data_IF_033255457968
#
_entry.id   IF_033255457968
#
_cell.length_a   1.000
_cell.length_b   1.000
_cell.length_c   1.000
_cell.angle_alpha   90.00
_cell.angle_beta   90.00
_cell.angle_gamma   90.00
#
_symmetry.space_group_name_H-M   'P 1'
#
loop_
_entity.id
_entity.type
_entity.pdbx_description
1 polymer ?
#
# COMPACT_ATOMS: atom_id res chain seq x y z
N UNK A 1 17.81 -13.38 -19.02
CA UNK A 1 18.45 -13.03 -17.45
C UNK A 1 18.46 -13.59 -16.45
N UNK A 2 19.45 -14.46 -15.76
CA UNK A 2 19.25 -14.88 -14.49
C UNK A 2 18.96 -14.03 -13.11
N UNK A 3 18.60 -14.11 -12.40
CA UNK A 3 17.77 -13.34 -11.09
C UNK A 3 19.24 -12.21 -10.93
N UNK A 4 20.06 -12.52 -10.32
CA UNK A 4 21.73 -11.57 -10.35
C UNK A 4 21.61 -10.57 -11.34
N UNK A 5 21.48 -10.88 -12.81
CA UNK A 5 21.57 -10.07 -13.94
C UNK A 5 21.22 -9.01 -13.83
N UNK A 6 19.82 -8.67 -13.29
CA UNK A 6 19.27 -7.34 -13.44
C UNK A 6 20.06 -6.20 -12.68
N UNK A 7 20.60 -6.77 -11.92
CA UNK A 7 21.45 -5.68 -10.52
C UNK A 7 22.69 -5.46 -11.01
N UNK A 8 22.96 -5.23 -12.12
CA UNK A 8 24.29 -5.00 -12.83
C UNK A 8 24.41 -4.49 -14.31
N UNK A 9 25.21 -3.02 -14.31
CA UNK A 9 25.24 -2.60 -15.66
C UNK A 9 26.19 -3.50 -16.82
N UNK A 10 27.17 -4.57 -16.18
CA UNK A 10 27.60 -5.58 -16.76
C UNK A 10 26.58 -6.31 -17.93
N UNK A 11 25.87 -6.67 -16.97
CA UNK A 11 24.65 -7.82 -17.78
C UNK A 11 23.41 -7.06 -17.97
N UNK A 12 23.15 -6.16 -17.62
CA UNK A 12 21.99 -5.25 -17.64
C UNK A 12 22.80 -3.68 -18.34
N UNK A 13 22.85 -3.19 -19.35
CA UNK A 13 23.05 -2.06 -20.21
C UNK A 13 22.45 -0.89 -19.65
N UNK A 14 20.83 -1.33 -20.33
CA UNK A 14 20.29 -0.72 -20.57
C UNK A 14 19.41 0.11 -19.47
N UNK A 15 19.36 -0.64 -17.86
CA UNK A 15 18.81 -0.45 -16.89
C UNK A 15 19.31 -0.61 -15.50
N UNK A 16 20.65 -1.05 -15.46
CA UNK A 16 21.42 -1.23 -14.82
C UNK A 16 22.05 -0.70 -13.65
N UNK A 17 22.49 0.58 -14.14
CA UNK A 17 22.79 1.49 -13.12
C UNK A 17 21.59 2.08 -11.98
N UNK A 18 20.52 1.99 -12.98
CA UNK A 18 18.57 2.25 -12.01
C UNK A 18 18.58 0.65 -10.76
N UNK A 19 18.92 -0.18 -11.26
CA UNK A 19 18.89 -1.21 -10.30
C UNK A 19 20.17 -1.38 -9.31
N UNK A 20 21.19 -0.61 -9.26
CA UNK A 20 22.43 -0.46 -8.93
C UNK A 20 22.20 0.50 -8.10
N UNK A 21 21.62 1.68 -8.49
CA UNK A 21 20.85 2.80 -7.16
C UNK A 21 19.97 2.19 -6.19
N UNK A 22 18.82 0.97 -6.61
CA UNK A 22 17.73 1.09 -6.20
C UNK A 22 18.45 -0.38 -4.96
N UNK A 23 19.75 -1.00 -5.34
CA UNK A 23 20.13 -2.19 -4.51
C UNK A 23 21.09 -1.15 -3.48
N UNK A 24 21.41 -0.25 -3.89
CA UNK A 24 22.17 0.88 -2.60
C UNK A 24 21.17 1.51 -1.58
N UNK A 25 20.22 1.81 -2.30
CA UNK A 25 18.58 1.87 -1.63
C UNK A 25 18.32 0.80 -0.53
N UNK A 26 17.96 -0.41 -1.17
CA UNK A 26 17.99 -1.15 -0.23
C UNK A 26 18.61 -1.95 1.32
N UNK A 27 19.81 -1.53 1.13
CA UNK A 27 20.96 -1.35 1.59
C UNK A 27 20.95 -1.44 3.09
N UNK A 28 20.40 0.25 2.79
CA UNK A 28 19.93 1.59 3.96
C UNK A 28 18.79 1.33 4.92
N UNK A 29 17.72 0.75 3.56
CA UNK A 29 15.78 0.87 3.50
C UNK A 29 15.97 -0.04 4.77
N UNK A 30 16.59 -0.63 5.62
CA UNK A 30 16.23 -2.21 6.60
C UNK A 30 16.37 -1.76 8.25
N UNK A 31 16.06 -2.20 8.85
CA UNK A 31 16.26 -2.01 10.38
C UNK A 31 17.82 -2.34 10.77
N UNK A 32 18.15 -3.37 9.82
CA UNK A 32 19.97 -3.66 9.94
C UNK A 32 19.87 -5.33 9.94
N UNK A 33 18.29 -6.16 9.78
CA UNK A 33 18.49 -7.51 9.68
C UNK A 33 18.33 -8.23 8.66
N UNK A 34 17.72 -7.57 7.55
CA UNK A 34 17.68 -7.23 6.07
C UNK A 34 18.95 -8.68 5.70
N UNK A 35 18.67 -9.62 5.17
CA UNK A 35 19.38 -10.08 4.05
C UNK A 35 19.41 -9.92 2.95
N UNK A 36 20.21 -8.79 2.43
CA UNK A 36 19.72 -7.97 1.03
C UNK A 36 20.51 -8.79 -0.37
N UNK A 37 21.46 -9.54 -0.06
CA UNK A 37 21.97 -10.24 -1.15
C UNK A 37 21.14 -11.90 -1.41
N UNK A 38 20.26 -12.01 -0.36
CA UNK A 38 20.02 -13.50 -0.31
C UNK A 38 18.54 -13.11 -0.75
N UNK A 39 18.29 -11.78 -0.82
CA UNK A 39 16.77 -10.96 -1.32
C UNK A 39 17.08 -10.79 -3.08
N UNK A 40 18.16 -10.49 -3.45
CA UNK A 40 18.39 -10.39 -4.96
C UNK A 40 18.49 -11.57 -5.59
N UNK A 41 18.88 -12.24 -4.60
CA UNK A 41 19.19 -14.18 -5.45
C UNK A 41 18.19 -14.95 -5.03
N UNK A 42 17.07 -14.02 -4.69
CA UNK A 42 15.52 -15.22 -4.60
C UNK A 42 14.35 -15.18 -5.82
N UNK A 43 13.67 -15.81 -5.86
CA UNK A 43 12.62 -15.53 -6.42
C UNK A 43 11.84 -14.17 -6.16
N UNK A 44 11.51 -14.06 -5.30
CA UNK A 44 10.99 -13.09 -4.25
C UNK A 44 11.94 -11.60 -4.90
N UNK A 45 13.35 -11.40 -5.36
CA UNK A 45 14.06 -10.49 -5.63
C UNK A 45 13.97 -10.54 -7.09
N UNK A 46 13.45 -11.82 -7.76
CA UNK A 46 13.60 -11.49 -9.22
C UNK A 46 12.02 -10.87 -9.36
N UNK A 47 10.96 -11.41 -8.87
CA UNK A 47 9.86 -10.83 -9.00
C UNK A 47 9.39 -9.58 -8.92
N UNK A 48 10.37 -8.91 -7.79
CA UNK A 48 10.57 -7.33 -7.44
C UNK A 48 10.95 -6.77 -8.79
N UNK A 49 12.28 -6.98 -9.17
CA UNK A 49 13.42 -6.92 -9.96
C UNK A 49 12.01 -6.47 -11.50
N UNK A 50 11.43 -7.32 -11.80
CA UNK A 50 10.30 -7.39 -13.08
C UNK A 50 9.58 -6.48 -13.08
N UNK A 51 8.90 -5.76 -12.00
CA UNK A 51 8.32 -4.85 -11.26
C UNK A 51 9.31 -3.10 -11.95
N UNK A 52 10.34 -3.58 -11.27
CA UNK A 52 11.43 -2.57 -10.97
C UNK A 52 11.59 -1.99 -13.10
N UNK A 53 11.72 -3.29 -13.51
CA UNK A 53 12.10 -3.44 -14.93
C UNK A 53 11.40 -2.20 -15.52
N UNK A 54 9.85 -2.18 -15.39
CA UNK A 54 8.76 -2.05 -16.33
C UNK A 54 9.00 -0.68 -15.82
N UNK A 55 9.05 -0.24 -14.80
CA UNK A 55 8.81 1.46 -14.48
C UNK A 55 10.03 2.12 -14.61
N UNK A 56 11.98 1.38 -14.89
CA UNK A 56 12.66 1.74 -15.48
C UNK A 56 12.73 2.46 -17.26
N UNK A 57 12.00 1.35 -17.59
CA UNK A 57 11.73 1.55 -19.05
C UNK A 57 10.51 2.30 -19.56
N UNK A 58 9.71 2.50 -18.48
CA UNK A 58 8.72 3.40 -18.90
C UNK A 58 8.51 5.21 -18.40
N UNK A 59 9.41 5.26 -16.90
CA UNK A 59 9.22 6.28 -16.17
C UNK A 59 9.79 7.85 -16.71
N UNK A 60 10.43 7.79 -17.62
CA UNK A 60 10.71 8.94 -18.87
C UNK A 60 10.37 9.79 -19.93
N UNK A 61 9.12 8.41 -20.10
CA UNK A 61 8.12 8.81 -21.01
C UNK A 61 6.72 8.27 -21.04
N UNK A 62 5.83 8.56 -19.62
CA UNK A 62 5.24 8.20 -19.09
C UNK A 62 3.79 7.94 -19.96
N UNK A 63 3.90 9.06 -20.81
CA UNK A 63 2.61 8.67 -21.88
C UNK A 63 3.17 8.23 -23.58
N UNK A 64 4.33 8.25 -23.37
CA UNK A 64 4.71 7.49 -24.46
C UNK A 64 4.20 6.20 -25.27
N UNK A 65 4.71 6.29 -26.71
CA UNK A 65 4.25 5.26 -27.08
C UNK A 65 4.15 3.49 -26.91
N UNK A 66 5.47 3.73 -26.33
CA UNK A 66 5.56 2.05 -25.94
C UNK A 66 4.74 1.43 -24.70
N UNK A 67 5.02 2.94 -23.14
CA UNK A 67 3.96 2.46 -22.52
C UNK A 67 2.53 2.03 -22.78
N UNK A 68 2.10 2.88 -23.62
CA UNK A 68 0.53 2.92 -24.30
C UNK A 68 0.43 1.49 -24.83
N UNK A 69 1.41 1.08 -25.90
CA UNK A 69 1.08 -0.11 -26.73
C UNK A 69 1.32 -1.75 -25.42
N UNK A 70 2.49 -1.10 -24.16
CA UNK A 70 2.13 -1.90 -23.14
C UNK A 70 0.71 -1.92 -22.25
N UNK A 71 0.23 -0.97 -22.38
CA UNK A 71 -1.26 -0.93 -21.74
C UNK A 71 -2.39 -1.89 -22.56
N UNK A 72 -2.01 -1.28 -23.70
CA UNK A 72 -2.82 -1.88 -24.86
C UNK A 72 -2.66 -3.47 -24.63
N UNK A 73 -1.39 -4.02 -24.53
CA UNK A 73 -1.30 -5.50 -24.62
C UNK A 73 -1.89 -6.19 -23.40
N UNK A 74 -2.12 -5.71 -22.38
CA UNK A 74 -2.93 -6.24 -21.02
C UNK A 74 -4.39 -5.95 -21.47
N UNK A 75 -4.43 -5.25 -22.35
CA UNK A 75 -6.26 -5.16 -22.47
C UNK A 75 -6.70 -3.73 -22.07
N UNK A 76 -5.55 -2.59 -21.15
CA UNK A 76 -5.88 -1.65 -20.32
C UNK A 76 -5.40 -0.52 -21.57
N UNK A 77 -5.91 0.59 -21.02
CA UNK A 77 -5.92 1.70 -21.55
C UNK A 77 -5.58 2.81 -20.39
N UNK A 78 -4.14 3.77 -20.85
CA UNK A 78 -3.58 4.34 -19.19
C UNK A 78 -4.09 5.97 -20.25
N UNK A 79 -4.52 7.05 -19.23
CA UNK A 79 -4.62 8.58 -19.25
C UNK A 79 -4.25 9.10 -18.67
N UNK A 80 -3.54 10.71 -18.87
CA UNK A 80 -3.13 11.31 -17.51
C UNK A 80 -4.02 12.59 -18.24
N UNK A 81 -3.97 13.19 -16.77
CA UNK A 81 -5.01 14.45 -16.85
C UNK A 81 -3.97 15.69 -15.85
N UNK A 82 -4.66 16.72 -16.39
CA UNK A 82 -3.86 17.85 -15.90
C UNK A 82 -2.69 17.96 -16.22
N UNK A 83 -2.17 17.48 -16.88
CA UNK A 83 -0.57 17.00 -16.84
C UNK A 83 0.37 18.20 -17.24
N UNK A 84 -0.09 19.13 -17.82
CA UNK A 84 0.32 20.53 -17.37
C UNK A 84 0.87 21.03 -16.36
N UNK A 85 0.56 21.14 -15.28
CA UNK A 85 0.98 20.85 -14.03
C UNK A 85 1.60 19.78 -13.06
N UNK A 86 2.54 19.57 -13.30
CA UNK A 86 2.99 18.66 -12.53
C UNK A 86 2.67 17.78 -10.96
N UNK A 87 1.98 18.75 -10.30
CA UNK A 87 1.60 18.37 -8.59
C UNK A 87 0.01 18.44 -8.80
N UNK A 88 -0.96 18.85 -9.41
CA UNK A 88 -2.62 18.46 -9.72
C UNK A 88 -2.34 17.20 -10.74
N UNK A 89 -1.96 17.01 -11.41
CA UNK A 89 -1.68 15.52 -12.94
C UNK A 89 -2.15 14.46 -11.65
N UNK A 90 -2.86 13.53 -12.46
CA UNK A 90 -3.24 12.14 -12.45
C UNK A 90 -3.46 11.38 -13.00
N UNK A 91 -3.04 10.18 -13.41
CA UNK A 91 -3.16 8.88 -14.16
C UNK A 91 -4.51 7.80 -14.05
N UNK A 92 -5.01 7.72 -14.81
CA UNK A 92 -6.41 6.96 -14.51
C UNK A 92 -5.78 5.53 -15.69
N UNK A 93 -5.85 3.85 -15.25
CA UNK A 93 -5.95 3.25 -15.97
C UNK A 93 -6.96 2.63 -16.09
N UNK A 94 -7.78 2.12 -17.41
CA UNK A 94 -8.88 1.15 -17.29
C UNK A 94 -9.10 0.33 -18.32
N UNK A 95 -10.12 -0.26 -18.42
CA UNK A 95 -10.13 -1.76 -19.59
C UNK A 95 -10.31 -1.22 -20.61
N UNK A 96 -10.08 -1.39 -21.57
CA UNK A 96 -10.08 -1.21 -22.79
C UNK A 96 -11.77 -1.33 -23.46
N UNK A 97 -12.04 -2.06 -23.29
CA UNK A 97 -13.84 -2.47 -23.19
C UNK A 97 -14.73 -1.27 -22.28
N UNK A 98 -14.04 -0.64 -21.51
CA UNK A 98 -14.87 0.05 -20.76
C UNK A 98 -16.30 1.14 -21.25
N UNK A 99 -15.40 2.00 -22.40
CA UNK A 99 -16.78 2.94 -22.68
C UNK A 99 -17.77 1.75 -23.76
N UNK A 100 -17.67 0.57 -23.99
CA UNK A 100 -18.95 0.10 -24.65
C UNK A 100 -19.76 -0.89 -23.34
N UNK A 101 -18.88 -1.38 -22.67
CA UNK A 101 -19.68 -2.01 -21.62
C UNK A 101 -20.37 -1.23 -20.82
N UNK A 102 -19.55 -0.34 -20.34
CA UNK A 102 -20.42 1.45 -19.95
C UNK A 102 -21.55 1.56 -20.38
N UNK A 103 -21.44 1.89 -21.80
CA UNK A 103 -23.37 2.04 -22.30
C UNK A 103 -23.82 0.84 -22.37
N UNK A 104 -23.44 -0.21 -21.73
CA UNK A 104 -24.57 -1.36 -21.62
C UNK A 104 -25.05 -1.42 -19.93
N UNK A 105 -24.45 -0.29 -19.41
CA UNK A 105 -24.66 -0.32 -17.85
C UNK A 105 -24.03 -0.91 -16.79
N UNK A 106 -22.68 -1.55 -17.52
CA UNK A 106 -21.94 -2.02 -16.25
C UNK A 106 -21.03 -1.09 -15.70
N UNK A 107 -20.63 -1.14 -14.36
CA UNK A 107 -19.96 -0.32 -13.37
C UNK A 107 -18.97 -0.88 -12.61
N UNK A 108 -17.62 -0.38 -12.92
CA UNK A 108 -16.34 -0.84 -12.53
C UNK A 108 -15.94 -0.56 -10.94
N UNK A 109 -15.45 -0.84 -10.66
CA UNK A 109 -14.33 -1.03 -9.07
C UNK A 109 -13.14 0.42 -9.40
N UNK A 110 -12.88 1.16 -8.30
CA UNK A 110 -11.65 2.33 -8.38
C UNK A 110 -10.84 1.41 -7.25
N UNK A 111 -9.70 1.35 -7.93
CA UNK A 111 -8.55 1.07 -6.31
C UNK A 111 -7.73 2.87 -6.53
N UNK A 112 -7.46 3.74 -5.70
CA UNK A 112 -6.19 4.82 -5.75
C UNK A 112 -5.40 3.81 -5.33
N UNK A 113 -4.24 4.68 -5.91
CA UNK A 113 -2.51 3.88 -5.25
C UNK A 113 -1.91 5.34 -5.00
N UNK A 114 -1.97 5.66 -3.97
CA UNK A 114 -0.73 6.83 -3.40
C UNK A 114 0.67 6.53 -3.34
N UNK A 115 1.87 7.13 -3.95
CA UNK A 115 2.96 6.95 -3.80
C UNK A 115 3.71 7.48 -2.59
N UNK A 116 5.29 7.04 -2.65
CA UNK A 116 5.92 7.42 -1.00
C UNK A 116 6.29 8.84 -1.36
N UNK A 117 7.00 8.89 -0.04
CA UNK A 117 7.55 10.39 -0.42
C UNK A 117 8.64 10.75 -1.24
N UNK A 118 8.42 12.41 -1.91
CA UNK A 118 9.70 12.59 -2.58
C UNK A 118 9.47 11.11 -3.88
N UNK A 119 8.55 10.48 -4.06
CA UNK A 119 7.74 9.62 -5.74
C UNK A 119 7.20 10.47 -6.40
N UNK A 120 7.09 9.93 -7.63
CA UNK A 120 6.10 10.22 -8.59
C UNK A 120 5.06 9.53 -9.07
N UNK A 121 4.24 9.78 -10.00
CA UNK A 121 2.96 8.51 -10.71
C UNK A 121 4.09 7.41 -11.22
N UNK A 122 5.04 8.17 -11.66
CA UNK A 122 5.89 7.37 -12.43
C UNK A 122 7.03 6.18 -11.83
N UNK A 123 6.92 6.56 -10.88
CA UNK A 123 8.31 5.86 -9.87
C UNK A 123 7.25 4.47 -9.18
N UNK A 124 5.90 4.56 -8.90
CA UNK A 124 4.63 4.15 -8.15
C UNK A 124 3.92 3.09 -9.06
N UNK A 125 3.75 3.31 -10.46
CA UNK A 125 2.62 3.01 -11.09
C UNK A 125 3.03 0.97 -11.20
N UNK A 126 4.28 0.57 -11.42
CA UNK A 126 4.66 -0.60 -11.40
C UNK A 126 4.32 -1.17 -10.01
N UNK A 127 5.13 -0.45 -8.89
CA UNK A 127 5.49 -0.60 -7.45
C UNK A 127 4.88 -1.96 -6.61
N UNK A 128 3.59 -1.32 -6.82
CA UNK A 128 2.59 -2.92 -6.00
C UNK A 128 2.33 -3.85 -7.21
N UNK A 129 2.35 -3.64 -8.55
CA UNK A 129 1.97 -4.59 -9.41
C UNK A 129 0.13 -3.82 -9.82
N UNK A 130 -0.33 -3.76 -9.55
CA UNK A 130 -2.01 -2.65 -9.79
C UNK A 130 -2.45 -2.70 -11.16
N UNK A 131 -1.32 -2.44 -11.89
CA UNK A 131 -1.49 -2.78 -13.72
C UNK A 131 -2.01 -3.52 -14.10
N UNK A 132 -1.38 -5.01 -13.40
CA UNK A 132 -1.60 -6.42 -13.61
C UNK A 132 -2.94 -6.85 -12.92
N UNK A 133 -3.59 -6.16 -11.93
CA UNK A 133 -4.74 -6.85 -11.04
C UNK A 133 -5.53 -6.07 -12.32
N UNK A 134 -5.71 -4.82 -12.73
CA UNK A 134 -6.70 -3.78 -12.89
C UNK A 134 -6.68 -5.14 -14.65
N UNK A 135 -5.97 -5.56 -15.29
CA UNK A 135 -5.83 -6.51 -16.33
C UNK A 135 -6.56 -7.31 -16.18
N UNK A 136 -6.55 -8.53 -15.29
CA UNK A 136 -6.99 -9.63 -14.94
C UNK A 136 -8.75 -9.42 -14.33
N UNK A 137 -8.50 -8.42 -13.36
CA UNK A 137 -10.04 -8.39 -12.45
C UNK A 137 -10.78 -7.29 -13.12
N UNK A 138 -10.39 -6.29 -14.57
CA UNK A 138 -11.05 -5.50 -14.95
C UNK A 138 -11.42 -4.57 -13.80
N UNK A 139 -10.63 -3.93 -13.34
CA UNK A 139 -10.95 -2.82 -12.29
C UNK A 139 -10.02 -1.48 -12.79
N UNK A 140 -10.20 0.16 -12.48
CA UNK A 140 -9.99 1.10 -12.84
C UNK A 140 -9.18 1.18 -11.45
N UNK A 141 -7.80 1.80 -11.82
CA UNK A 141 -6.57 2.62 -10.80
C UNK A 141 -6.35 4.36 -11.28
N UNK A 142 -6.45 4.66 -10.08
CA UNK A 142 -5.87 6.18 -10.61
C UNK A 142 -4.60 6.12 -9.52
N UNK A 143 -3.82 6.80 -9.68
CA UNK A 143 -2.69 7.87 -9.43
C UNK A 143 -2.62 8.86 -9.43
N UNK A 144 -2.51 9.50 -8.08
CA UNK A 144 -2.35 10.90 -8.32
C UNK A 144 -1.20 11.58 -7.62
N UNK A 145 -0.44 12.49 -8.64
CA UNK A 145 0.72 13.50 -7.70
C UNK A 145 0.59 14.22 -6.59
N UNK A 146 -0.62 14.88 -5.99
CA UNK A 146 -1.33 15.50 -4.82
C UNK A 146 -1.94 14.18 -4.20
N UNK A 147 -1.56 13.35 -3.28
CA UNK A 147 -2.18 12.37 -2.71
C UNK A 147 -3.03 12.91 -1.41
N UNK A 148 -3.15 14.10 -1.25
CA UNK A 148 -4.02 14.29 0.20
C UNK A 148 -5.49 14.31 -0.18
N UNK A 149 -6.58 14.10 0.62
CA UNK A 149 -7.48 13.33 1.14
C UNK A 149 -8.51 14.71 -0.16
N UNK A 150 -8.18 16.02 0.22
CA UNK A 150 -9.13 16.71 -0.75
C UNK A 150 -9.21 16.52 -2.35
N UNK A 151 -7.99 16.74 -2.78
CA UNK A 151 -7.80 16.08 -4.01
C UNK A 151 -8.03 14.44 -4.42
N UNK A 152 -7.50 13.64 -3.40
CA UNK A 152 -8.43 12.50 -3.70
C UNK A 152 -10.23 12.29 -4.11
N UNK A 153 -11.01 13.22 -2.79
CA UNK A 153 -12.09 13.98 -2.66
C UNK A 153 -12.63 14.18 -4.37
N UNK A 154 -12.04 15.27 -4.69
CA UNK A 154 -12.16 15.96 -6.19
C UNK A 154 -12.02 15.05 -7.21
N UNK A 155 -10.74 14.50 -7.33
CA UNK A 155 -10.44 13.05 -8.64
C UNK A 155 -11.43 12.20 -8.61
N UNK A 156 -11.95 11.53 -7.55
CA UNK A 156 -13.04 10.61 -7.46
C UNK A 156 -14.26 11.17 -8.15
N UNK A 157 -14.72 12.34 -7.69
CA UNK A 157 -16.06 13.38 -7.75
C UNK A 157 -15.84 13.11 -9.29
N UNK A 158 -14.75 13.33 -10.02
CA UNK A 158 -14.67 13.97 -11.54
C UNK A 158 -14.86 12.40 -12.29
N UNK A 159 -14.31 11.52 -11.31
CA UNK A 159 -14.08 10.14 -12.34
C UNK A 159 -15.78 9.17 -12.05
N UNK A 160 -16.42 9.60 -11.18
CA UNK A 160 -17.69 9.41 -10.77
C UNK A 160 -18.69 10.15 -11.91
N UNK A 161 -18.54 11.14 -12.53
CA UNK A 161 -18.81 12.19 -13.09
C UNK A 161 -18.65 11.24 -14.65
N UNK A 162 -17.70 11.03 -14.87
CA UNK A 162 -17.39 10.88 -15.99
C UNK A 162 -17.33 9.32 -17.10
N UNK A 163 -16.74 8.26 -16.00
CA UNK A 163 -16.76 7.02 -16.03
C UNK A 163 -17.63 6.18 -15.84
N UNK A 164 -18.00 4.80 -16.03
CA UNK A 164 -18.71 3.72 -15.44
C UNK A 164 -18.16 3.47 -13.95
N UNK A 165 -17.96 4.34 -13.15
CA UNK A 165 -17.65 4.27 -11.41
C UNK A 165 -18.80 2.87 -11.19
N UNK A 166 -18.54 2.41 -10.34
CA UNK A 166 -19.16 1.66 -8.79
C UNK A 166 -19.02 2.32 -7.51
N UNK A 167 -19.58 3.10 -7.61
CA UNK A 167 -19.30 4.12 -5.89
C UNK A 167 -19.70 3.30 -4.98
N UNK A 168 -20.11 1.99 -5.27
CA UNK A 168 -19.93 1.43 -3.88
C UNK A 168 -18.52 0.48 -3.73
N UNK A 169 -17.59 0.50 -4.83
CA UNK A 169 -16.80 0.09 -4.98
C UNK A 169 -15.11 0.56 -4.84
N UNK A 170 -14.65 1.66 -3.64
CA UNK A 170 -13.98 1.98 -4.32
C UNK A 170 -13.26 1.92 -3.12
N UNK A 171 -12.06 1.90 -3.95
CA UNK A 171 -10.96 1.71 -2.76
C UNK A 171 -9.35 2.29 -2.71
N UNK A 172 -8.81 2.24 -1.28
CA UNK A 172 -7.40 2.75 -1.88
C UNK A 172 -6.12 2.50 -1.15
N UNK A 173 -5.04 2.06 -1.82
CA UNK A 173 -4.09 1.42 -0.89
C UNK A 173 -2.57 2.71 -1.47
N UNK A 174 -1.32 2.39 -1.00
CA UNK A 174 -0.18 3.53 -0.58
C UNK A 174 0.92 3.11 0.06
N UNK A 175 1.59 3.81 0.09
CA UNK A 175 3.17 3.13 0.27
C UNK A 175 3.71 4.07 0.97
N UNK A 176 4.06 3.95 2.52
CA UNK A 176 5.05 4.92 3.23
C UNK A 176 4.88 6.27 3.20
N UNK A 177 4.91 7.29 2.77
CA UNK A 177 3.81 8.57 3.41
C UNK A 177 2.72 8.31 2.45
N UNK A 178 2.84 7.63 1.54
CA UNK A 178 1.17 7.08 0.16
C UNK A 178 0.36 6.48 1.31
N UNK A 179 1.35 5.44 1.91
CA UNK A 179 0.14 4.32 3.56
C UNK A 179 -0.42 5.74 4.44
N UNK A 180 0.48 6.58 4.86
CA UNK A 180 0.09 7.46 5.58
C UNK A 180 -1.32 8.65 5.01
N UNK A 181 -1.08 8.72 3.76
CA UNK A 181 -2.13 9.38 3.12
C UNK A 181 -3.32 8.60 2.99
N UNK A 182 -3.27 7.36 2.54
CA UNK A 182 -3.99 6.28 2.88
C UNK A 182 -5.39 6.50 4.27
N UNK A 183 -3.95 6.52 5.11
CA UNK A 183 -4.74 6.66 6.62
C UNK A 183 -5.40 8.01 6.79
N UNK A 184 -4.95 9.40 6.53
CA UNK A 184 -5.58 10.83 6.27
C UNK A 184 -6.88 10.66 5.95
N UNK A 185 -6.85 9.86 4.17
CA UNK A 185 -8.50 9.93 3.78
C UNK A 185 -9.03 9.13 4.57
N UNK A 186 -8.95 7.80 5.16
CA UNK A 186 -9.39 6.98 6.01
C UNK A 186 -10.02 7.76 6.64
N UNK A 187 -9.25 8.85 7.72
CA UNK A 187 -10.43 9.25 9.14
C UNK A 187 -11.13 10.79 8.55
N UNK A 188 -10.71 11.12 7.23
CA UNK A 188 -11.48 12.42 6.84
C UNK A 188 -12.70 12.00 6.39
N UNK A 189 -12.41 11.49 5.38
CA UNK A 189 -13.73 11.14 3.91
C UNK A 189 -14.23 9.67 4.29
N UNK A 190 -13.82 8.80 5.16
CA UNK A 190 -14.41 7.04 5.23
C UNK A 190 -15.69 6.56 4.67
N UNK A 191 -16.76 7.62 4.35
CA UNK A 191 -17.64 7.29 3.58
C UNK A 191 -17.40 6.84 2.30
N UNK A 192 -16.42 7.43 1.68
CA UNK A 192 -16.02 7.54 0.10
C UNK A 192 -15.48 6.15 -0.04
N UNK A 193 -14.90 5.51 1.06
CA UNK A 193 -14.36 3.79 0.75
C UNK A 193 -15.04 2.78 1.40
N UNK A 194 -14.89 1.93 0.60
CA UNK A 194 -15.24 0.24 1.11
C UNK A 194 -14.56 -0.48 1.84
N UNK A 195 -13.14 -0.14 1.48
CA UNK A 195 -11.64 -1.03 2.21
C UNK A 195 -10.71 -0.35 2.12
N UNK A 196 -9.29 0.10 2.71
CA UNK A 196 -8.86 0.54 3.06
C UNK A 196 -7.13 -0.35 3.11
N UNK A 197 -6.12 -0.21 2.17
CA UNK A 197 -4.42 -1.25 2.94
C UNK A 197 -3.50 -0.30 2.51
N UNK A 198 -3.10 0.69 3.59
CA UNK A 198 -1.77 0.98 3.85
C UNK A 198 -0.98 0.43 3.92
N UNK A 199 0.37 0.23 3.42
CA UNK A 199 1.41 -0.33 3.30
C UNK A 199 2.95 0.77 4.05
N UNK A 200 3.51 -0.30 4.77
CA UNK A 200 4.85 0.11 4.99
C UNK A 200 5.01 1.74 5.94
N UNK A 201 4.03 1.36 6.85
CA UNK A 201 3.25 2.55 7.78
C UNK A 201 3.06 1.85 8.89
N UNK A 202 2.97 3.00 10.39
CA UNK A 202 2.28 2.52 11.48
C UNK A 202 0.81 2.05 11.80
N UNK A 203 0.83 1.21 12.86
CA UNK A 203 -0.41 0.36 13.03
C UNK A 203 -1.89 1.66 13.47
N UNK A 204 -0.93 2.81 14.19
CA UNK A 204 -1.85 3.66 14.52
C UNK A 204 -1.66 5.25 14.51
N UNK A 205 -2.12 6.42 13.84
CA UNK A 205 -1.20 7.69 14.13
C UNK A 205 -2.44 8.40 14.50
N UNK A 206 -2.05 9.55 15.52
CA UNK A 206 -3.12 10.47 16.06
C UNK A 206 -2.84 11.55 15.39
N UNK A 207 -2.10 11.89 13.67
CA UNK A 207 -1.92 12.54 13.37
C UNK A 207 -1.68 12.50 11.58
N UNK A 208 -2.50 13.23 10.77
CA UNK A 208 -1.65 13.21 9.33
C UNK A 208 -0.60 13.61 8.89
N UNK A 209 -0.45 13.28 7.36
CA UNK A 209 1.00 13.95 7.09
C UNK A 209 1.56 15.36 7.02
N UNK A 210 0.22 16.44 7.67
CA UNK A 210 0.71 17.83 7.95
C UNK A 210 0.85 18.01 9.19
N UNK A 211 0.51 16.80 10.11
CA UNK A 211 0.74 17.23 11.27
C UNK A 211 -0.62 17.73 12.11
N UNK A 212 -1.69 17.68 11.25
CA UNK A 212 -3.35 17.81 11.85
C UNK A 212 -3.34 16.88 12.50
N UNK A 213 -3.96 17.02 14.37
CA UNK A 213 -4.00 15.94 14.81
C UNK A 213 -5.86 15.30 14.34
N UNK A 214 -5.91 14.19 14.56
CA UNK A 214 -7.36 13.60 14.41
C UNK A 214 -8.25 13.89 15.51
N UNK A 215 -9.39 14.65 15.38
CA UNK A 215 -9.99 14.99 16.51
C UNK A 215 -10.70 13.46 17.26
N UNK A 216 -11.27 13.49 18.28
CA UNK A 216 -11.98 12.52 18.77
C UNK A 216 -13.40 12.70 18.14
N UNK A 217 -13.90 13.36 17.69
CA UNK A 217 -14.89 13.31 16.79
C UNK A 217 -14.83 12.38 15.43
N UNK A 218 -13.79 12.72 14.65
CA UNK A 218 -13.86 12.24 13.66
C UNK A 218 -13.18 10.13 13.70
N UNK A 219 -12.49 10.29 14.98
CA UNK A 219 -12.20 9.20 15.51
C UNK A 219 -13.72 8.34 15.96
N UNK A 220 -14.73 8.53 16.54
CA UNK A 220 -15.77 8.23 16.49
C UNK A 220 -16.89 7.93 15.47
N UNK A 221 -16.53 8.98 14.50
CA UNK A 221 -17.24 9.04 13.09
C UNK A 221 -16.98 8.06 12.19
N UNK A 222 -15.46 7.71 12.08
CA UNK A 222 -14.79 7.15 11.86
C UNK A 222 -15.03 5.27 12.30
N UNK A 223 -15.10 5.06 13.37
CA UNK A 223 -15.79 3.69 13.91
C UNK A 223 -17.35 3.53 14.00
N UNK A 224 -18.21 4.67 13.38
CA UNK A 224 -19.76 4.41 13.37
C UNK A 224 -19.53 3.75 11.55
N UNK A 225 -18.93 4.93 10.85
CA UNK A 225 -18.75 4.76 9.39
C UNK A 225 -18.47 3.46 8.94
N UNK A 226 -17.28 3.08 9.86
CA UNK A 226 -16.83 2.06 9.44
C UNK A 226 -16.07 1.45 8.00
N UNK A 227 -14.69 0.62 8.52
CA UNK A 227 -14.37 1.26 6.71
C UNK A 227 -13.09 0.07 7.05
N UNK A 228 -13.20 -1.61 6.32
CA UNK A 228 -12.19 -2.67 6.62
C UNK A 228 -10.79 -2.18 6.13
N UNK A 229 -9.96 -2.75 6.89
CA UNK A 229 -8.69 -2.20 6.73
C UNK A 229 -7.58 -3.41 6.60
N UNK A 230 -6.73 -3.51 5.79
CA UNK A 230 -5.92 -4.20 5.54
C UNK A 230 -4.30 -3.72 5.96
N UNK A 231 -3.06 -3.54 6.68
CA UNK A 231 -2.04 -3.28 6.79
C UNK A 231 -1.13 -4.47 6.08
N UNK A 232 0.47 -3.77 5.37
CA UNK A 232 0.96 -4.32 5.15
C UNK A 232 2.62 -4.16 5.56
N UNK A 233 3.42 -4.72 6.20
CA UNK A 233 4.71 -4.18 6.28
C UNK A 233 5.85 -5.26 5.45
N UNK A 234 6.97 -4.82 5.74
CA UNK A 234 7.92 -5.83 6.00
C UNK A 234 9.06 -6.39 7.22
N UNK A 235 9.49 -7.05 7.36
CA UNK A 235 10.09 -7.47 9.01
C UNK A 235 11.34 -6.96 9.16
N UNK A 236 11.35 -6.09 8.00
CA UNK A 236 13.09 -5.84 8.24
C UNK A 236 12.53 -3.69 7.51
N UNK A 237 11.83 -3.45 7.45
CA UNK A 237 11.58 -2.37 7.59
C UNK A 237 12.33 -1.30 8.46
N UNK A 238 12.94 -0.04 7.78
CA UNK A 238 13.94 0.63 8.70
C UNK A 238 13.35 1.17 9.59
N UNK A 239 11.82 0.89 9.87
CA UNK A 239 10.86 1.67 10.72
C UNK A 239 10.11 0.73 11.93
N UNK A 240 10.68 -0.38 11.67
CA UNK A 240 10.10 -1.70 12.68
C UNK A 240 9.16 -1.68 12.94
N UNK A 241 8.16 -1.44 12.26
CA UNK A 241 6.56 -1.82 11.80
C UNK A 241 6.31 -3.62 12.64
N UNK A 242 7.32 -4.01 12.34
CA UNK A 242 7.20 -5.45 13.06
C UNK A 242 8.17 -6.20 14.18
N UNK A 243 7.80 -6.74 15.05
CA UNK A 243 6.53 -7.04 15.54
C UNK A 243 6.38 -5.41 16.10
N UNK A 244 5.04 -5.65 16.20
CA UNK A 244 3.49 -4.59 16.76
C UNK A 244 4.03 -4.49 18.39
N UNK A 245 4.35 -5.54 18.75
CA UNK A 245 4.34 -5.54 20.52
C UNK A 245 5.20 -4.54 20.91
N UNK A 246 6.78 -4.46 20.51
CA UNK A 246 7.99 -4.18 20.86
C UNK A 246 8.38 -2.35 19.52
N UNK A 247 8.08 -1.36 20.30
CA UNK A 247 8.69 -0.50 19.75
C UNK A 247 10.08 -0.47 19.77
N UNK A 248 10.26 -0.04 18.51
CA UNK A 248 12.11 0.37 18.24
C UNK A 248 12.07 1.59 17.55
N UNK A 249 12.73 2.47 17.70
CA UNK A 249 13.18 3.60 17.29
C UNK A 249 13.76 3.39 15.86
N UNK A 250 12.63 4.35 14.71
CA UNK A 250 13.21 4.07 13.38
C UNK A 250 15.04 4.35 13.19
N UNK A 251 15.80 3.54 12.19
CA UNK A 251 16.81 3.63 11.95
C UNK A 251 17.15 4.73 11.78
N UNK A 252 18.40 5.36 11.45
CA UNK A 252 19.04 6.40 10.51
C UNK A 252 19.70 5.63 9.32
N UNK A 253 19.06 6.24 8.21
CA UNK A 253 19.73 5.44 7.36
C UNK A 253 21.28 5.48 6.69
N UNK A 254 21.81 6.43 7.51
CA UNK A 254 23.27 7.00 6.93
C UNK A 254 23.43 7.94 5.73
N UNK A 255 22.90 7.96 4.57
CA UNK A 255 22.75 8.01 3.46
C UNK A 255 21.86 8.63 2.96
N UNK A 256 21.71 9.35 2.18
CA UNK A 256 20.77 9.78 1.18
C UNK A 256 21.01 8.49 -0.03
N UNK A 257 19.81 8.45 -0.81
CA UNK A 257 20.04 7.65 -2.06
C UNK A 257 21.13 8.16 -3.17
N UNK A 258 22.05 7.03 -3.31
CA UNK A 258 23.02 7.55 -4.60
C UNK A 258 22.60 8.43 -5.59
N UNK A 259 21.22 7.92 -6.53
CA UNK A 259 21.05 8.57 -7.46
C UNK A 259 19.62 8.17 -7.79
N UNK A 260 18.33 9.58 -7.93
CA UNK A 260 17.02 9.40 -8.14
C UNK A 260 16.89 8.15 -9.05
N UNK A 261 16.19 7.50 -9.68
CA UNK A 261 15.70 6.49 -10.76
C UNK A 261 15.32 7.57 -12.01
N UNK A 262 14.17 8.68 -11.38
CA UNK A 262 13.98 9.55 -12.59
C UNK A 262 13.33 10.79 -11.55
N UNK A 263 13.67 11.83 -12.02
CA UNK A 263 13.06 13.48 -11.67
C UNK A 263 12.49 14.63 -13.07
N UNK A 264 10.99 14.07 -12.73
CA UNK A 264 10.27 14.88 -13.96
C UNK A 264 11.49 16.75 -13.82
N UNK A 265 11.45 17.21 -15.23
CA UNK A 265 11.93 18.21 -14.97
C UNK A 265 10.79 19.38 -14.80
N UNK A 266 9.74 19.22 -14.37
CA UNK A 266 8.66 20.35 -13.92
C UNK A 266 8.50 19.81 -12.18
N UNK A 267 9.19 19.02 -11.71
CA UNK A 267 9.21 19.10 -10.29
C UNK A 267 9.95 20.34 -9.65
N UNK A 268 9.36 21.23 -8.61
CA UNK A 268 9.67 21.66 -7.93
C UNK A 268 9.27 21.55 -6.07
N UNK A 269 10.14 20.83 -5.41
CA UNK A 269 9.78 20.14 -4.29
C UNK A 269 9.63 21.47 -3.27
N UNK A 270 9.64 22.66 -3.56
CA UNK A 270 9.05 24.13 -2.73
C UNK A 270 7.34 23.97 -2.62
N UNK A 271 7.60 24.05 -4.11
CA UNK A 271 5.69 23.27 -4.67
C UNK A 271 4.90 22.18 -4.37
N UNK A 272 5.30 21.55 -3.70
CA UNK A 272 4.19 19.99 -3.62
C UNK A 272 3.77 20.00 -2.39
N UNK A 273 2.56 20.49 -2.76
CA UNK A 273 1.13 20.04 -2.21
C UNK A 273 1.09 19.43 -0.85
N UNK A 274 2.15 18.14 -0.84
CA UNK A 274 2.15 16.93 -0.12
C UNK A 274 3.59 17.12 0.82
N UNK A 275 4.20 18.22 0.85
CA UNK A 275 5.10 18.78 1.73
C UNK A 275 4.34 19.62 3.02
N UNK A 276 5.15 19.42 4.12
CA UNK A 276 4.87 20.77 5.01
C UNK A 276 6.32 21.68 4.61
N UNK A 277 5.82 22.83 4.16
CA UNK A 277 6.78 23.69 4.22
C UNK A 277 7.32 24.54 5.16
N UNK A 278 8.72 24.71 5.44
CA UNK A 278 9.15 25.62 6.69
C UNK A 278 8.99 24.24 7.92
N UNK A 279 8.35 23.08 8.23
CA UNK A 279 8.09 22.82 9.69
C UNK A 279 8.57 21.47 9.18
N UNK A 280 8.72 20.93 10.66
CA UNK A 280 9.02 19.02 10.54
C UNK A 280 8.33 18.00 10.18
N UNK A 281 8.78 17.38 9.16
CA UNK A 281 8.01 16.54 8.33
C UNK A 281 7.94 15.17 9.53
N UNK A 282 6.59 14.94 10.08
CA UNK A 282 6.38 14.17 10.68
C UNK A 282 6.15 12.64 10.73
N UNK A 283 5.92 12.46 9.15
CA UNK A 283 5.90 11.19 8.74
C UNK A 283 7.81 10.60 8.49
N UNK A 284 8.55 11.03 8.74
CA UNK A 284 10.18 10.57 9.25
C UNK A 284 9.89 10.82 10.86
N UNK A 285 8.98 11.14 11.29
CA UNK A 285 8.51 10.97 12.91
C UNK A 285 8.04 9.95 12.87
N UNK A 286 8.19 8.44 13.59
CA UNK A 286 7.41 7.68 14.19
C UNK A 286 7.09 8.07 15.45
N UNK A 287 5.70 7.67 15.65
CA UNK A 287 5.60 8.10 17.34
C UNK A 287 6.32 7.59 17.86
N UNK A 288 6.73 8.42 19.39
CA UNK A 288 7.49 7.39 20.26
C UNK A 288 6.96 7.24 21.60
N UNK A 289 7.03 6.38 22.60
CA UNK A 289 6.49 6.48 23.29
C UNK A 289 6.86 7.59 24.59
N UNK A 290 6.11 7.89 25.21
CA UNK A 290 6.36 9.15 26.27
C UNK A 290 7.62 8.70 27.38
N UNK A 291 8.42 9.74 27.69
CA UNK A 291 9.12 9.11 28.77
C UNK A 291 8.77 8.17 30.25
N UNK A 292 9.32 7.40 30.49
CA UNK A 292 8.88 6.32 31.65
C UNK A 292 7.66 5.53 31.18
N UNK A 293 6.64 5.53 30.23
CA UNK A 293 5.80 4.71 29.53
C UNK A 293 6.38 3.34 29.13
N UNK A 294 6.38 1.96 29.37
CA UNK A 294 6.49 0.96 28.72
C UNK A 294 6.33 0.74 27.52
N UNK A 295 7.25 0.37 26.25
CA UNK A 295 7.41 0.90 25.19
C UNK A 295 6.23 -0.37 24.44
N UNK A 296 6.42 -1.58 25.29
CA UNK A 296 5.61 -2.26 24.83
C UNK A 296 3.81 -2.45 25.17
N UNK A 297 3.69 -1.86 26.15
CA UNK A 297 2.47 -1.64 26.63
C UNK A 297 1.60 -0.70 25.81
N UNK A 298 2.71 0.64 25.79
CA UNK A 298 1.88 1.54 24.49
C UNK A 298 1.80 1.49 23.51
N UNK A 299 2.95 0.25 22.81
CA UNK A 299 2.22 0.11 21.39
C UNK A 299 0.86 -1.13 21.22
N UNK A 300 0.59 -2.02 22.35
CA UNK A 300 -0.51 -2.39 23.01
C UNK A 300 -1.75 -1.79 22.79
N UNK A 301 -1.53 -0.41 23.42
CA UNK A 301 -2.42 0.75 23.44
C UNK A 301 -2.58 1.24 21.93
N UNK A 302 -1.79 1.43 21.17
CA UNK A 302 -1.63 1.83 19.73
C UNK A 302 -2.31 0.81 19.18
N UNK A 303 -2.21 -0.70 19.12
CA UNK A 303 -2.70 -1.43 18.37
C UNK A 303 -4.73 -1.86 18.88
N UNK A 304 -4.44 -1.13 19.94
CA UNK A 304 -6.31 -1.28 20.31
C UNK A 304 -6.93 0.33 20.30
N UNK A 305 -6.25 1.48 20.14
CA UNK A 305 -6.87 2.44 19.34
C UNK A 305 -7.02 1.85 18.09
N UNK A 306 -6.52 0.98 17.15
CA UNK A 306 -6.88 0.28 15.76
C UNK A 306 -7.95 -0.75 15.47
N UNK A 307 -7.99 -1.27 17.01
CA UNK A 307 -9.17 -2.53 17.23
C UNK A 307 -10.48 -1.74 17.64
N UNK A 308 -10.24 -0.31 17.95
CA UNK A 308 -11.55 0.29 18.68
C UNK A 308 -11.80 0.65 17.32
N UNK A 309 -11.31 1.51 16.31
CA UNK A 309 -11.80 1.82 15.14
C UNK A 309 -12.48 0.87 14.17
N UNK A 310 -12.17 0.27 14.39
CA UNK A 310 -12.94 -1.17 13.31
C UNK A 310 -13.95 -2.11 14.31
N UNK A 311 -13.86 -1.30 15.48
CA UNK A 311 -15.27 -2.13 16.42
C UNK A 311 -14.77 -3.52 16.84
N UNK A 312 -13.44 -3.98 16.40
CA UNK A 312 -12.93 -5.40 17.15
C UNK A 312 -12.73 -5.22 18.86
N UNK A 313 -13.01 -6.51 19.28
CA UNK A 313 -12.19 -6.47 20.56
C UNK A 313 -10.90 -6.27 20.61
N UNK A 314 -10.41 -5.76 21.98
CA UNK A 314 -8.76 -5.26 22.22
C UNK A 314 -8.27 -6.70 22.44
N UNK A 315 -7.06 -6.74 22.09
CA UNK A 315 -5.84 -7.84 22.05
C UNK A 315 -5.77 -7.42 24.14
N UNK A 316 -5.15 -8.49 24.40
CA UNK A 316 -4.67 -8.30 25.34
C UNK A 316 -3.17 -8.41 25.51
N UNK A 317 -2.74 -7.27 26.77
CA UNK A 317 -1.15 -6.99 26.27
C UNK A 317 0.03 -8.01 26.46
N UNK A 318 -0.63 -8.62 28.02
CA UNK A 318 0.01 -9.27 28.84
C UNK A 318 0.21 -10.53 27.56
N UNK A 319 -0.57 -11.23 27.33
CA UNK A 319 -0.24 -12.32 25.89
C UNK A 319 0.57 -11.86 24.98
N UNK A 320 0.40 -10.62 24.34
CA UNK A 320 0.94 -10.09 23.09
C UNK A 320 2.01 -10.25 23.50
N UNK A 321 2.03 -9.30 24.43
CA UNK A 321 3.98 -9.10 24.93
C UNK A 321 4.54 -10.34 25.27
N UNK A 322 4.24 -11.45 25.46
CA UNK A 322 4.39 -12.79 25.98
C UNK A 322 5.45 -13.10 24.82
N UNK A 323 4.86 -13.09 23.51
CA UNK A 323 5.45 -13.47 22.00
C UNK A 323 6.99 -13.12 21.84
N UNK A 324 7.19 -11.90 22.49
CA UNK A 324 8.80 -11.62 22.79
C UNK A 324 9.54 -12.93 22.97
N UNK A 325 9.37 -13.81 24.24
CA UNK A 325 9.82 -14.49 23.86
C UNK A 325 9.41 -15.77 24.19
N UNK A 326 8.37 -16.29 23.03
CA UNK A 326 8.28 -17.40 22.57
C UNK A 326 8.89 -17.67 20.83
N UNK A 327 10.23 -17.36 20.45
CA UNK A 327 10.39 -17.82 19.17
C UNK A 327 10.41 -19.15 18.60
N UNK A 328 10.03 -20.29 19.07
CA UNK A 328 9.46 -21.23 18.94
C UNK A 328 7.73 -21.33 17.63
N UNK A 329 7.31 -20.16 18.25
CA UNK A 329 5.76 -19.77 18.03
C UNK A 329 6.09 -18.44 16.61
N UNK A 330 6.55 -19.24 15.81
CA UNK A 330 7.22 -18.08 14.69
C UNK A 330 6.30 -16.97 14.20
N UNK A 331 4.81 -17.55 14.42
CA UNK A 331 3.89 -16.48 13.51
C UNK A 331 3.84 -15.28 14.21
N UNK A 332 3.71 -15.67 16.03
CA UNK A 332 2.94 -14.55 16.93
C UNK A 332 4.57 -13.97 17.24
N UNK A 333 5.58 -13.91 17.41
CA UNK A 333 6.57 -13.25 17.28
C UNK A 333 7.48 -12.63 16.22
N UNK A 334 6.89 -12.99 15.03
CA UNK A 334 7.18 -12.06 14.18
C UNK A 334 5.89 -10.68 14.52
N UNK A 335 5.05 -11.14 14.08
CA UNK A 335 3.42 -10.14 14.63
C UNK A 335 3.63 -9.37 15.65
N UNK A 336 3.81 -10.18 16.18
CA UNK A 336 3.54 -9.60 17.83
C UNK A 336 2.55 -9.47 18.72
N UNK A 337 1.41 -10.08 17.81
CA UNK A 337 0.19 -9.95 18.38
C UNK A 337 -0.92 -11.12 17.60
N UNK A 338 -2.44 -11.50 18.07
CA UNK A 338 -3.08 -12.51 17.26
C UNK A 338 -4.35 -11.96 17.19
N UNK A 339 -4.32 -13.07 15.64
CA UNK A 339 -5.99 -12.68 15.47
C UNK A 339 -6.79 -13.57 15.66
N UNK A 340 -8.00 -13.93 15.18
CA UNK A 340 -9.60 -15.01 14.98
C UNK A 340 -8.75 -16.08 14.02
N UNK A 341 -8.47 -15.56 12.85
CA UNK A 341 -7.47 -16.44 11.77
C UNK A 341 -6.23 -16.18 11.28
N UNK A 342 -5.09 -17.41 11.53
CA UNK A 342 -3.86 -16.71 11.47
C UNK A 342 -3.02 -17.72 10.44
N UNK A 343 -2.46 -17.52 9.38
CA UNK A 343 -1.89 -18.47 8.59
C UNK A 343 -0.08 -17.77 8.07
N UNK A 344 0.46 -18.81 7.26
CA UNK A 344 1.76 -18.47 6.91
C UNK A 344 2.00 -18.63 5.47
N UNK A 345 1.98 -17.82 4.62
CA UNK A 345 1.66 -18.77 3.17
C UNK A 345 3.12 -18.47 2.65
N UNK A 346 3.30 -18.78 1.52
CA UNK A 346 4.72 -19.00 1.03
C UNK A 346 4.70 -18.30 -0.71
N UNK A 347 5.59 -16.92 -0.89
CA UNK A 347 4.46 -16.67 -2.12
C UNK A 347 6.26 -16.38 -2.75
N UNK A 348 6.91 -17.07 -4.02
CA UNK A 348 8.38 -16.79 -4.60
C UNK A 348 9.42 -16.86 -3.56
N UNK A 349 9.12 -18.03 -2.73
CA UNK A 349 9.92 -18.49 -1.52
C UNK A 349 9.69 -17.97 -0.31
N UNK A 350 9.09 -16.72 -0.33
CA UNK A 350 9.08 -15.36 1.18
C UNK A 350 7.47 -15.96 1.85
N UNK A 351 7.74 -16.16 2.85
CA UNK A 351 6.74 -16.14 3.92
C UNK A 351 6.00 -15.27 4.55
N UNK A 352 4.83 -15.08 4.43
CA UNK A 352 3.63 -14.06 4.25
C UNK A 352 2.95 -14.40 5.42
N UNK A 353 3.16 -13.63 6.65
CA UNK A 353 2.86 -14.08 7.83
C UNK A 353 1.82 -13.15 8.17
N UNK A 354 0.17 -13.78 8.27
CA UNK A 354 -1.05 -13.02 7.76
C UNK A 354 -1.79 -13.35 9.26
N UNK A 355 -2.28 -12.48 9.60
CA UNK A 355 -3.74 -12.40 10.87
C UNK A 355 -4.96 -12.00 9.94
N UNK A 356 -6.01 -12.10 10.48
CA UNK A 356 -7.84 -11.65 10.08
C UNK A 356 -8.28 -11.36 11.74
N UNK A 357 -9.13 -10.54 11.60
CA UNK A 357 -9.71 -10.12 13.02
C UNK A 357 -11.29 -9.88 12.44
N UNK A 358 -11.82 -10.29 13.00
CA UNK A 358 -13.59 -10.01 12.53
C UNK A 358 -14.27 -8.98 13.63
N UNK A 359 -15.19 -8.63 13.33
CA UNK A 359 -16.28 -6.92 14.33
C UNK A 359 -16.70 -7.61 14.80
N UNK A 360 -17.48 -7.58 15.59
CA UNK A 360 -18.50 -7.90 16.77
C UNK A 360 -19.74 -8.17 15.55
N UNK A 361 -19.83 -7.65 14.11
CA UNK A 361 -20.84 -7.94 13.62
C UNK A 361 -20.50 -9.43 12.43
N UNK A 362 -19.59 -9.98 12.57
CA UNK A 362 -19.12 -10.72 12.38
C UNK A 362 -18.14 -10.11 10.83
N UNK A 363 -17.57 -9.22 10.80
CA UNK A 363 -17.35 -8.57 9.36
C UNK A 363 -15.57 -8.95 9.43
N UNK A 364 -15.08 -9.26 8.29
CA UNK A 364 -13.84 -9.59 8.27
C UNK A 364 -13.60 -7.91 8.39
N UNK A 365 -12.96 -7.22 9.27
CA UNK A 365 -12.27 -6.26 9.76
C UNK A 365 -11.33 -5.48 9.86
N UNK A 366 -10.27 -6.40 10.21
CA UNK A 366 -8.63 -6.32 9.68
C UNK A 366 -8.37 -7.46 8.99
N UNK A 367 -6.90 -6.70 8.38
CA UNK A 367 -6.00 -8.08 7.85
C UNK A 367 -4.68 -7.51 8.47
N UNK A 368 -3.53 -8.27 8.78
CA UNK A 368 -2.15 -7.89 9.18
C UNK A 368 -1.26 -8.62 8.40
N UNK A 369 -0.79 -8.28 7.67
CA UNK A 369 0.43 -8.69 6.50
C UNK A 369 1.82 -8.30 6.91
N UNK A 370 2.61 -9.38 7.36
CA UNK A 370 4.02 -9.13 7.69
C UNK A 370 5.18 -10.03 6.42
N UNK A 371 6.03 -9.43 6.24
CA UNK A 371 6.83 -10.33 4.81
C UNK A 371 8.05 -10.29 5.55
N UNK A 372 8.34 -11.95 5.16
CA UNK A 372 9.67 -11.98 5.82
C UNK A 372 10.91 -11.35 4.72
N UNK A 373 12.27 -11.14 5.52
CA UNK A 373 13.42 -10.28 4.80
C UNK A 373 13.36 -9.13 3.75
N UNK A 374 12.02 -8.42 3.99
CA UNK A 374 11.53 -7.29 3.06
C UNK A 374 11.84 -6.10 3.98
N UNK A 375 12.81 -5.35 3.23
CA UNK A 375 13.66 -4.06 3.72
C UNK A 375 12.47 -2.71 3.58
N UNK A 376 12.35 -1.74 4.06
CA UNK A 376 11.64 -0.57 3.54
C UNK A 376 11.07 -0.36 1.64
N UNK A 377 10.74 -1.32 1.10
CA UNK A 377 10.10 -1.50 -0.18
C UNK A 377 8.70 -1.38 -0.24
N UNK A 378 7.72 -1.67 -1.53
CA UNK A 378 6.56 -2.74 -1.74
C UNK A 378 7.33 -4.16 -1.89
N UNK A 379 6.48 -4.93 -1.30
CA UNK A 379 6.24 -6.20 -1.29
C UNK A 379 5.59 -6.67 -2.29
N UNK A 380 6.18 -7.46 -2.89
CA UNK A 380 5.83 -8.26 -4.88
C UNK A 380 4.57 -8.49 -4.65
N UNK A 381 3.86 -9.30 -3.85
CA UNK A 381 2.33 -9.26 -3.81
C UNK A 381 1.30 -8.48 -3.43
N UNK A 382 1.73 -7.26 -3.14
CA UNK A 382 0.81 -6.57 -2.20
C UNK A 382 -0.93 -6.08 -3.47
N UNK A 383 -0.58 -5.78 -4.49
CA UNK A 383 -1.58 -5.59 -5.24
C UNK A 383 -2.44 -6.98 -5.15
N UNK A 384 -1.90 -7.79 -5.55
CA UNK A 384 -2.95 -9.17 -5.69
C UNK A 384 -3.72 -8.97 -4.24
N UNK A 385 -2.78 -9.30 -2.84
CA UNK A 385 -3.37 -9.34 -1.69
C UNK A 385 -4.46 -8.27 -1.31
N UNK A 386 -4.03 -6.88 -1.48
CA UNK A 386 -4.46 -5.73 -1.41
C UNK A 386 -6.53 -6.43 -2.39
N UNK A 387 -5.94 -6.35 -3.53
CA UNK A 387 -7.08 -6.90 -4.26
C UNK A 387 -8.21 -7.72 -3.45
N UNK A 388 -7.73 -9.32 -3.32
CA UNK A 388 -8.37 -10.53 -2.75
C UNK A 388 -8.89 -10.12 -1.30
N UNK A 389 -8.36 -8.69 -0.68
CA UNK A 389 -9.15 -8.32 0.74
C UNK A 389 -10.38 -7.49 0.04
N UNK A 390 -9.62 -6.58 -1.04
CA UNK A 390 -10.80 -5.32 -1.15
C UNK A 390 -12.27 -6.06 -2.07
N UNK A 391 -12.07 -7.08 -2.53
CA UNK A 391 -13.10 -7.49 -3.86
C UNK A 391 -14.08 -8.20 -2.69
N UNK A 392 -13.79 -8.41 -2.01
CA UNK A 392 -15.31 -9.21 -0.81
C UNK A 392 -16.14 -7.83 -0.01
N UNK A 393 -15.70 -6.27 0.08
CA UNK A 393 -16.63 -5.40 0.01
C UNK A 393 -16.90 -4.22 -0.60
N UNK A 394 -17.96 -4.40 -0.58
CA UNK A 394 -18.81 -2.95 -1.00
C UNK A 394 -19.80 -2.01 -0.11
N UNK A 395 -19.48 -0.63 -0.27
CA UNK A 395 -20.55 0.50 0.95
C UNK A 395 -21.82 0.47 0.26
N UNK A 396 -22.79 0.10 0.54
CA UNK A 396 -24.03 0.32 -0.03
C UNK A 396 -24.53 1.94 0.57
N UNK A 397 -24.84 2.22 -1.10
CA UNK A 397 -25.32 3.55 -1.07
C UNK A 397 -26.50 3.98 -0.13
N UNK A 398 -27.77 2.91 -0.01
CA UNK A 398 -28.78 3.54 0.84
C UNK A 398 -28.75 3.48 2.10
N UNK A 399 -27.74 2.41 2.99
CA UNK A 399 -27.31 2.59 4.53
C UNK A 399 -26.04 3.20 4.91
N UNK A 400 -25.09 2.96 3.52
CA UNK A 400 -24.20 3.60 4.09
C UNK A 400 -23.01 2.65 4.58
N UNK A 401 -23.72 1.31 4.81
CA UNK A 401 -23.15 0.02 5.37
C UNK A 401 -22.17 -0.40 4.42
N UNK A 402 -20.86 -1.52 5.23
CA UNK A 402 -20.21 -2.42 4.58
C UNK A 402 -21.05 -3.27 4.69
N UNK A 403 -20.84 -4.15 3.12
CA UNK A 403 -21.52 -5.48 3.14
C UNK A 403 -20.24 -6.19 2.56
N UNK A 404 -20.57 -7.85 2.66
CA UNK A 404 -19.83 -8.74 2.21
C UNK A 404 -20.46 -8.95 1.22
N UNK A 405 -19.53 -9.34 -0.10
CA UNK A 405 -19.76 -10.19 -1.28
C UNK A 405 -19.99 -11.78 -0.87
N UNK A 406 -20.83 -12.12 -0.82
CA UNK A 406 -20.06 -13.70 -1.05
C UNK A 406 -19.08 -14.36 -2.17
N UNK A 407 -18.38 -15.02 -2.09
CA UNK A 407 -17.06 -15.61 -2.65
C UNK A 407 -18.61 -16.19 -3.81
N UNK A 408 -18.40 -15.98 -5.18
CA UNK A 408 -18.42 -16.72 -5.86
C UNK A 408 -18.34 -18.33 -6.19
N UNK A 409 -18.63 -19.36 -6.22
CA UNK A 409 -17.70 -20.46 -5.77
C UNK A 409 -16.96 -21.02 -7.61
N UNK A 410 -16.03 -20.88 -6.94
CA UNK A 410 -14.80 -21.29 -8.27
C UNK A 410 -15.77 -22.74 -9.37
N UNK A 411 -15.83 -22.02 -9.97
CA UNK A 411 -16.10 -22.82 -11.10
C UNK A 411 -14.78 -23.67 -11.19
N UNK A 412 -14.96 -25.19 -10.91
CA UNK A 412 -13.33 -26.24 -11.19
C UNK A 412 -13.64 -26.25 -12.91
N UNK A 413 -12.86 -25.12 -13.23
CA UNK A 413 -12.12 -25.53 -14.43
C UNK A 413 -11.93 -27.23 -15.07
N UNK A 414 -12.74 -27.78 -15.10
CA UNK A 414 -12.81 -29.04 -16.06
C UNK A 414 -11.62 -29.15 -16.88
N UNK A 415 -10.24 -29.14 -16.67
CA UNK A 415 -9.35 -29.76 -17.95
C UNK A 415 -10.08 -30.88 -18.00
N UNK A 416 -10.37 -30.71 -19.56
CA UNK A 416 -10.90 -31.93 -20.66
C UNK A 416 -10.64 -31.92 -21.75
N UNK A 417 -9.68 -32.81 -22.22
CA UNK A 417 -9.24 -32.71 -24.07
C UNK A 417 -7.92 -32.86 -23.92
#
# INVERSE_FOLDING_TARGET
MQKTDYWSTKTNPDTGEKFESELSYLRVAHNGYADIDAFIDSEYGEAYAKLLELRFKYEEAPMGEAVLAYYRSLGLKKEMFEDEDYYTRWALITPLEMDEEGKAGKKYPLVFVNHGGFNSIEQEEFGCGMPHVAAKEKIMVAYLQNTNWENTERVLNIIAGKYPLDTERVYMTGYSQGGYQVTSSYFRIPERFAAVAPCGNDIYRDYDNFNVPFTKEETEHLKETFVPFMQIVGTCEASSFAPVNDWQPRKNWGKERDAEPYTDPRRDDMRDPTRVIGGKRRFSDMPEPPEGVDKHEWMIDRLNKRMYTLGCEPRDAKTCISYLNTPEDELHHVLGFYGDAESIHLYHGYKHYTLDIWNKAGVHAFRYVAVENAPHCWPVMTGQLVWDFFKQFRRDRETGNIVMIPERPEVESTTSG
#
